data_IF_519423898323
#
_entry.id   IF_519423898323
#
_cell.length_a   1.000
_cell.length_b   1.000
_cell.length_c   1.000
_cell.angle_alpha   90.00
_cell.angle_beta   90.00
_cell.angle_gamma   90.00
#
_symmetry.space_group_name_H-M   'P 1'
#
loop_
_entity.id
_entity.type
_entity.pdbx_description
1 polymer ?
#
# COMPACT_ATOMS: atom_id res chain seq x y z
N UNK A 1 4.60 22.49 8.72
CA UNK A 1 5.35 21.37 8.31
C UNK A 1 4.29 20.53 8.88
N UNK A 2 3.86 20.45 10.46
CA UNK A 2 2.50 19.24 10.34
C UNK A 2 1.43 18.97 10.27
N UNK A 3 0.95 20.00 9.62
CA UNK A 3 -0.58 19.95 8.11
C UNK A 3 -0.19 19.19 6.99
N UNK A 4 1.17 19.42 6.71
CA UNK A 4 1.56 18.91 5.57
C UNK A 4 1.90 17.27 5.21
N UNK A 5 2.55 16.92 6.41
CA UNK A 5 2.54 15.48 6.97
C UNK A 5 1.00 15.20 6.95
N UNK A 6 0.46 15.36 7.87
CA UNK A 6 -1.26 14.89 7.74
C UNK A 6 -1.88 14.32 6.57
N UNK A 7 -1.75 15.83 6.06
CA UNK A 7 -2.24 15.64 4.67
C UNK A 7 -1.60 14.80 3.45
N UNK A 8 -0.28 14.30 3.17
CA UNK A 8 0.54 13.33 2.48
C UNK A 8 0.10 11.88 3.28
N UNK A 9 -0.01 11.94 4.49
CA UNK A 9 -0.62 10.39 5.48
C UNK A 9 -1.86 10.09 5.33
N UNK A 10 -2.64 11.57 4.89
CA UNK A 10 -4.35 10.95 4.71
C UNK A 10 -4.36 10.17 2.90
N UNK A 11 -3.41 11.41 2.30
CA UNK A 11 -3.14 10.84 0.73
C UNK A 11 -2.52 9.32 0.68
N UNK A 12 -1.78 8.87 0.95
CA UNK A 12 -1.50 8.13 1.08
C UNK A 12 -2.25 6.59 1.59
N UNK A 13 -2.75 6.78 2.30
CA UNK A 13 -3.46 5.56 3.36
C UNK A 13 -4.95 5.84 2.58
N UNK A 14 -5.73 6.80 2.39
CA UNK A 14 -7.07 6.80 1.37
C UNK A 14 -6.26 5.76 0.06
N UNK A 15 -5.08 5.89 -0.80
CA UNK A 15 -4.30 5.81 -1.37
C UNK A 15 -4.67 4.31 -0.83
N UNK A 16 -4.31 3.76 -0.62
CA UNK A 16 -3.68 2.46 -0.21
C UNK A 16 -5.52 1.75 -0.05
N UNK A 17 -6.20 2.27 0.82
CA UNK A 17 -7.68 2.19 0.95
C UNK A 17 -8.44 1.65 -0.90
N UNK A 18 -7.92 2.56 -2.13
CA UNK A 18 -8.11 2.52 -3.14
C UNK A 18 -7.94 1.01 -3.61
N UNK A 19 -6.25 1.02 -3.13
CA UNK A 19 -5.97 -0.53 -4.00
C UNK A 19 -6.69 -1.79 -3.41
N UNK A 20 -6.97 -1.69 -2.07
CA UNK A 20 -7.62 -2.96 -1.33
C UNK A 20 -8.64 -3.43 -2.01
N UNK A 21 -9.31 -2.11 -2.66
CA UNK A 21 -10.84 -1.90 -3.56
C UNK A 21 -10.29 -2.61 -4.89
N UNK A 22 -9.52 -2.54 -5.42
CA UNK A 22 -9.07 -3.16 -6.80
C UNK A 22 -8.49 -4.32 -6.69
N UNK A 23 -7.90 -4.42 -5.72
CA UNK A 23 -7.45 -5.82 -5.13
C UNK A 23 -8.38 -6.92 -5.02
N UNK A 24 -9.36 -6.29 -4.09
CA UNK A 24 -10.14 -7.70 -3.57
C UNK A 24 -11.49 -7.19 -4.80
N UNK A 25 -11.66 -6.81 -5.69
CA UNK A 25 -12.28 -6.79 -6.79
C UNK A 25 -11.90 -7.60 -7.68
N UNK A 26 -10.87 -7.49 -8.19
CA UNK A 26 -9.84 -8.74 -9.17
C UNK A 26 -9.80 -9.61 -8.79
N UNK A 27 -9.35 -9.92 -7.66
CA UNK A 27 -9.44 -11.63 -7.56
C UNK A 27 -10.73 -12.12 -7.29
N UNK A 28 -11.93 -11.45 -6.87
CA UNK A 28 -12.87 -12.11 -6.65
C UNK A 28 -13.38 -12.22 -8.24
N UNK A 29 -13.07 -11.27 -9.00
CA UNK A 29 -13.78 -11.33 -10.23
C UNK A 29 -12.97 -12.54 -11.10
N UNK A 30 -11.67 -12.74 -10.49
CA UNK A 30 -11.05 -13.77 -11.43
C UNK A 30 -11.76 -15.11 -11.25
N UNK A 31 -12.11 -15.15 -9.95
CA UNK A 31 -12.48 -17.06 -9.48
C UNK A 31 -14.01 -16.59 -9.85
N UNK A 32 -14.73 -15.36 -9.67
CA UNK A 32 -16.19 -15.66 -10.42
C UNK A 32 -16.55 -15.63 -11.55
N UNK A 33 -15.73 -14.91 -12.53
CA UNK A 33 -15.62 -15.35 -13.77
C UNK A 33 -15.09 -16.66 -14.42
N UNK A 34 -14.93 -17.03 -14.00
CA UNK A 34 -14.02 -18.65 -13.96
C UNK A 34 -15.19 -19.75 -14.00
N UNK A 35 -15.98 -19.46 -13.02
CA UNK A 35 -17.51 -20.46 -12.56
C UNK A 35 -18.14 -19.70 -13.32
N UNK A 36 -18.59 -18.65 -13.57
CA UNK A 36 -20.11 -18.50 -13.74
C UNK A 36 -20.05 -17.59 -14.76
N UNK A 37 -20.11 -16.07 -14.82
CA UNK A 37 -20.44 -14.63 -15.70
C UNK A 37 -19.27 -14.59 -15.63
N UNK A 38 -18.90 -13.65 -17.05
CA UNK A 38 -17.33 -12.65 -16.97
C UNK A 38 -17.94 -11.13 -17.12
N UNK A 39 -18.73 -10.61 -15.60
CA UNK A 39 -18.89 -9.79 -14.99
C UNK A 39 -17.73 -8.38 -15.15
N UNK A 40 -18.13 -7.22 -15.65
CA UNK A 40 -17.34 -6.17 -15.18
C UNK A 40 -16.84 -5.92 -14.15
N UNK A 41 -15.34 -5.32 -13.72
CA UNK A 41 -14.85 -5.00 -12.67
C UNK A 41 -15.33 -3.79 -11.78
N UNK A 42 -15.84 -3.08 -12.15
CA UNK A 42 -16.90 -2.12 -11.89
C UNK A 42 -18.08 -2.63 -10.78
N UNK A 43 -18.98 -3.79 -11.66
CA UNK A 43 -20.15 -4.59 -10.68
C UNK A 43 -19.33 -5.12 -9.08
N UNK A 44 -18.01 -5.81 -9.19
CA UNK A 44 -17.66 -6.30 -7.62
C UNK A 44 -16.78 -4.79 -6.95
N UNK A 45 -16.61 -3.96 -7.94
CA UNK A 45 -16.13 -2.80 -6.72
C UNK A 45 -17.52 -2.36 -5.71
N UNK A 46 -19.06 -2.43 -6.70
CA UNK A 46 -20.15 -1.82 -6.41
C UNK A 46 -20.76 -2.49 -4.82
N UNK A 47 -20.56 -3.81 -5.32
CA UNK A 47 -20.65 -5.01 -4.13
C UNK A 47 -19.76 -4.98 -3.44
N UNK A 48 -18.40 -4.45 -3.40
CA UNK A 48 -17.85 -4.73 -2.20
C UNK A 48 -17.73 -2.63 -1.20
N UNK A 49 -18.32 -1.89 -1.81
CA UNK A 49 -18.52 -0.99 -1.25
C UNK A 49 -19.52 -0.92 -0.32
N UNK A 50 -20.47 -2.02 0.11
CA UNK A 50 -21.50 -2.20 1.30
C UNK A 50 -20.61 -2.86 2.55
N UNK A 51 -19.76 -4.03 2.41
CA UNK A 51 -19.11 -4.54 3.11
C UNK A 51 -18.30 -3.68 3.76
N UNK A 52 -17.17 -2.72 2.98
CA UNK A 52 -16.25 -2.02 2.88
C UNK A 52 -16.67 -0.84 4.30
N UNK A 53 -17.94 -0.06 3.93
CA UNK A 53 -18.26 0.68 4.79
C UNK A 53 -18.64 -0.25 6.30
N UNK A 54 -19.61 -1.01 6.06
CA UNK A 54 -19.76 -1.75 7.58
C UNK A 54 -18.80 -1.99 8.10
N UNK A 55 -17.83 -2.50 7.74
CA UNK A 55 -16.29 -2.93 8.22
C UNK A 55 -15.33 -1.73 8.81
N UNK A 56 -15.72 -0.70 8.10
CA UNK A 56 -15.15 0.90 8.93
C UNK A 56 -15.71 1.50 10.00
N UNK A 57 -17.06 0.93 10.07
CA UNK A 57 -18.05 1.23 11.46
C UNK A 57 -17.46 0.33 12.52
N UNK A 58 -16.33 -0.69 12.39
CA UNK A 58 -15.59 -0.42 13.61
C UNK A 58 -14.44 0.41 14.26
N UNK A 59 -14.93 1.08 15.22
CA UNK A 59 -13.80 1.65 15.50
C UNK A 59 -12.83 1.79 16.39
N UNK A 60 -12.85 0.86 17.10
CA UNK A 60 -11.97 0.45 18.07
C UNK A 60 -10.76 -0.88 17.35
N UNK A 61 -9.80 0.03 17.15
CA UNK A 61 -8.21 -0.46 17.03
C UNK A 61 -7.81 -1.79 17.49
N UNK A 62 -8.30 -2.23 19.11
CA UNK A 62 -8.36 -3.62 19.41
C UNK A 62 -9.67 -4.57 19.25
N UNK A 63 -10.46 -4.17 18.55
CA UNK A 63 -11.12 -5.30 17.78
C UNK A 63 -10.66 -5.50 16.56
N UNK A 64 -10.06 -4.46 15.73
CA UNK A 64 -9.27 -4.71 14.42
C UNK A 64 -8.43 -5.95 14.86
N UNK A 65 -7.19 -5.47 16.18
CA UNK A 65 -6.42 -6.50 15.76
C UNK A 65 -6.15 -8.13 15.81
N UNK A 66 -7.00 -8.77 16.31
CA UNK A 66 -7.50 -10.17 16.32
C UNK A 66 -7.46 -10.20 14.47
N UNK A 67 -8.83 -9.75 14.06
CA UNK A 67 -9.09 -9.72 12.74
C UNK A 67 -8.21 -9.74 11.55
N UNK A 68 -7.19 -8.23 12.19
CA UNK A 68 -5.86 -8.31 11.32
C UNK A 68 -4.83 -9.37 11.00
N UNK A 69 -4.88 -10.05 12.45
CA UNK A 69 -3.69 -11.15 12.59
C UNK A 69 -4.57 -12.51 11.82
N UNK A 70 -5.16 -12.51 11.91
CA UNK A 70 -5.81 -14.04 10.77
C UNK A 70 -5.47 -13.28 9.72
N UNK A 71 -6.23 -12.13 9.24
CA UNK A 71 -5.89 -12.00 7.87
C UNK A 71 -4.17 -11.85 7.42
N UNK A 72 -3.48 -11.76 8.43
CA UNK A 72 -2.00 -11.58 7.90
C UNK A 72 -1.78 -13.12 8.18
N UNK A 73 -2.26 -13.90 8.83
CA UNK A 73 -1.96 -15.40 8.86
C UNK A 73 -2.21 -16.21 7.24
N UNK A 74 -3.69 -15.87 6.66
CA UNK A 74 -4.00 -15.96 6.17
C UNK A 74 -3.58 -15.49 4.52
N UNK A 75 -2.74 -14.11 4.54
CA UNK A 75 -1.75 -13.33 3.57
C UNK A 75 -0.39 -14.61 3.67
N UNK A 76 -0.11 -14.98 4.33
CA UNK A 76 1.42 -15.69 4.81
C UNK A 76 0.96 -17.18 3.88
N UNK A 77 0.20 -17.55 3.98
CA UNK A 77 -0.17 -18.85 4.03
C UNK A 77 -0.65 -18.97 2.05
N UNK A 78 -1.39 -17.75 1.85
CA UNK A 78 -1.64 -17.20 0.18
C UNK A 78 -0.14 -16.64 -0.43
N UNK A 79 0.94 -16.05 -0.35
CA UNK A 79 2.04 -15.90 -0.31
C UNK A 79 3.50 -17.22 -0.73
N UNK A 80 2.55 -17.97 0.90
CA UNK A 80 3.94 -19.78 0.68
C UNK A 80 2.98 -20.19 -1.11
N UNK A 81 2.12 -20.57 -1.00
CA UNK A 81 1.19 -21.32 -2.00
C UNK A 81 1.53 -20.62 -3.13
N UNK A 82 1.40 -19.21 -3.11
CA UNK A 82 1.93 -18.18 -4.68
C UNK A 82 3.09 -18.78 -4.78
N UNK A 83 4.18 -18.66 -4.27
CA UNK A 83 5.26 -19.19 -4.10
C UNK A 83 5.81 -20.05 -4.87
N UNK A 84 5.09 -21.45 -3.74
CA UNK A 84 5.19 -22.78 -4.77
C UNK A 84 5.02 -22.76 -6.14
N UNK A 85 3.56 -21.90 -6.69
CA UNK A 85 3.72 -22.01 -8.28
C UNK A 85 4.32 -21.65 -8.94
N UNK A 86 5.08 -20.06 -8.47
CA UNK A 86 6.45 -19.41 -8.87
C UNK A 86 7.44 -19.96 -9.18
N UNK A 87 7.90 -21.03 -8.57
CA UNK A 87 9.36 -22.08 -8.33
C UNK A 87 8.78 -23.00 -9.56
N UNK A 88 7.44 -23.46 -9.66
CA UNK A 88 7.54 -24.60 -10.79
C UNK A 88 7.82 -23.84 -12.23
N UNK A 89 8.66 -25.07 -13.05
CA UNK A 89 8.62 -24.65 -14.35
C UNK A 89 9.32 -23.54 -14.64
N UNK A 90 10.27 -22.58 -13.99
CA UNK A 90 11.21 -21.94 -14.34
C UNK A 90 11.55 -21.89 -15.71
N UNK A 91 11.08 -20.86 -16.63
CA UNK A 91 12.44 -20.73 -17.69
C UNK A 91 13.80 -20.21 -17.72
N UNK A 92 14.62 -20.51 -18.41
CA UNK A 92 15.86 -19.88 -18.50
C UNK A 92 16.00 -18.42 -18.38
N UNK A 93 16.69 -17.90 -17.28
CA UNK A 93 17.03 -16.17 -17.37
C UNK A 93 17.45 -15.46 -18.47
N UNK A 94 17.53 -16.05 -19.77
CA UNK A 94 17.56 -15.26 -21.11
C UNK A 94 16.36 -15.14 -21.77
N UNK A 95 15.11 -15.91 -21.32
CA UNK A 95 13.67 -15.75 -21.58
C UNK A 95 13.44 -14.70 -21.54
N UNK A 96 14.07 -13.64 -20.85
CA UNK A 96 12.92 -11.94 -19.87
C UNK A 96 14.27 -11.32 -20.00
N UNK A 97 13.99 -9.84 -20.05
CA UNK A 97 14.97 -8.77 -20.03
C UNK A 97 15.65 -8.53 -19.12
N UNK A 98 17.44 -8.67 -19.20
CA UNK A 98 17.84 -8.32 -18.20
C UNK A 98 17.53 -7.10 -17.59
N UNK A 99 17.35 -5.71 -18.16
CA UNK A 99 17.20 -4.24 -17.87
C UNK A 99 15.76 -3.94 -18.29
N UNK A 100 15.27 -3.03 -17.32
CA UNK A 100 14.03 -2.31 -18.09
C UNK A 100 14.12 -1.06 -19.07
N UNK A 101 13.39 -0.58 -19.26
CA UNK A 101 13.27 0.61 -20.09
C UNK A 101 13.31 1.45 -19.03
N UNK A 102 13.78 2.55 -19.68
CA UNK A 102 13.68 3.98 -18.94
C UNK A 102 12.50 4.56 -18.27
N UNK A 103 11.41 4.10 -19.41
CA UNK A 103 10.36 4.22 -18.89
C UNK A 103 9.46 3.80 -17.64
N UNK A 104 9.92 2.17 -17.42
CA UNK A 104 9.40 1.35 -16.23
C UNK A 104 10.76 1.76 -14.87
N UNK A 105 11.39 2.38 -15.12
CA UNK A 105 12.28 2.81 -13.99
C UNK A 105 11.41 4.10 -12.87
N UNK A 106 10.75 5.08 -13.07
CA UNK A 106 9.70 5.82 -12.20
C UNK A 106 8.67 5.01 -11.68
N UNK A 107 8.09 3.86 -12.68
CA UNK A 107 6.82 3.47 -12.10
C UNK A 107 7.48 2.34 -10.95
N UNK A 108 8.64 1.47 -11.34
CA UNK A 108 9.17 0.79 -10.49
C UNK A 108 9.81 1.69 -8.97
N UNK A 109 10.27 2.80 -9.03
CA UNK A 109 10.53 3.71 -8.19
C UNK A 109 8.88 3.88 -7.37
N UNK A 110 7.96 4.15 -7.84
CA UNK A 110 6.73 4.51 -7.20
C UNK A 110 6.40 3.10 -6.22
N UNK A 111 5.97 1.82 -6.88
CA UNK A 111 5.41 0.74 -6.62
C UNK A 111 6.64 0.50 -5.84
N UNK A 112 8.34 0.43 -5.32
CA UNK A 112 9.00 0.29 -4.46
C UNK A 112 8.89 1.07 -3.28
N UNK A 113 8.84 2.50 -3.50
CA UNK A 113 8.71 3.22 -2.34
C UNK A 113 6.85 3.06 -1.78
N UNK A 114 5.79 2.52 -2.07
CA UNK A 114 5.21 2.00 -1.77
C UNK A 114 4.79 0.85 -0.65
N UNK A 115 5.91 0.05 -1.47
CA UNK A 115 6.06 -1.40 -0.97
C UNK A 115 6.67 -0.98 0.66
N UNK A 116 7.03 -0.47 0.54
CA UNK A 116 8.06 -0.11 1.84
C UNK A 116 7.66 0.83 2.68
N UNK A 117 6.40 1.34 2.65
CA UNK A 117 6.04 2.16 3.56
C UNK A 117 5.07 1.29 4.71
N UNK A 118 4.96 2.06 5.60
CA UNK A 118 4.18 1.65 6.49
C UNK A 118 4.38 3.04 8.04
N UNK A 119 4.77 3.76 7.58
CA UNK A 119 5.26 5.31 8.64
C UNK A 119 3.81 5.49 9.30
N UNK A 120 2.68 5.55 8.75
CA UNK A 120 1.45 6.00 9.02
C UNK A 120 0.76 4.96 11.05
N UNK A 121 1.61 4.17 10.85
CA UNK A 121 1.25 2.99 11.76
C UNK A 121 2.84 2.36 12.86
N UNK A 122 3.87 3.47 12.42
CA UNK A 122 4.98 3.11 13.22
C UNK A 122 4.48 3.29 14.56
N UNK A 123 4.53 4.66 15.08
CA UNK A 123 4.43 5.44 16.06
C UNK A 123 3.13 4.37 16.87
N UNK A 124 2.14 4.34 16.52
CA UNK A 124 0.82 3.54 17.37
C UNK A 124 1.33 2.57 17.65
N UNK A 125 2.02 1.35 16.51
CA UNK A 125 2.68 0.52 16.87
C UNK A 125 3.59 0.06 18.25
N UNK A 126 4.63 1.03 17.66
CA UNK A 126 5.44 1.51 19.12
C UNK A 126 4.98 1.34 20.40
N UNK A 127 3.70 2.39 20.75
CA UNK A 127 3.34 2.83 21.96
C UNK A 127 2.16 1.66 22.18
N UNK A 128 2.11 0.56 21.75
CA UNK A 128 1.29 -0.51 21.74
C UNK A 128 2.75 -1.72 22.00
N UNK A 129 3.32 -1.91 22.51
CA UNK A 129 4.07 -2.50 22.26
C UNK A 129 4.71 -2.89 24.13
N UNK A 130 4.89 -3.76 24.50
CA UNK A 130 5.17 -4.28 26.28
C UNK A 130 6.47 -3.84 26.08
N UNK A 131 7.22 -3.90 25.66
CA UNK A 131 8.96 -3.33 25.63
C UNK A 131 9.15 -2.03 24.37
N UNK A 132 8.13 -0.70 24.50
CA UNK A 132 8.90 -0.16 23.38
C UNK A 132 10.27 0.54 22.95
N UNK A 133 10.98 0.50 23.94
CA UNK A 133 12.24 0.20 24.12
C UNK A 133 12.94 -0.89 22.63
N UNK A 134 12.66 -1.86 22.57
CA UNK A 134 13.33 -2.71 21.87
C UNK A 134 12.61 -2.72 20.30
N UNK A 135 11.85 -1.78 20.33
CA UNK A 135 11.36 -1.34 18.68
C UNK A 135 12.49 -0.87 17.92
N UNK A 136 13.14 0.31 18.06
CA UNK A 136 14.71 -0.08 17.65
C UNK A 136 15.54 -0.19 18.07
N UNK A 137 16.83 0.06 16.83
CA UNK A 137 18.00 -0.86 17.21
C UNK A 137 18.58 -1.52 16.06
N UNK A 138 19.96 -2.45 16.01
CA UNK A 138 19.90 -3.36 14.90
C UNK A 138 19.61 -4.40 14.54
N UNK A 139 19.31 -4.95 15.99
CA UNK A 139 18.29 -5.86 16.08
C UNK A 139 16.78 -5.96 16.49
N UNK A 140 16.18 -4.71 15.99
CA UNK A 140 15.30 -3.83 17.13
C UNK A 140 14.08 -4.80 16.08
N UNK A 141 12.57 -4.64 16.53
CA UNK A 141 11.34 -4.76 15.51
C UNK A 141 11.62 -4.43 14.04
N UNK A 142 11.69 -2.95 14.19
CA UNK A 142 11.24 -1.98 12.91
C UNK A 142 12.60 -2.78 11.88
N UNK A 143 14.19 -3.20 12.35
CA UNK A 143 15.45 -3.09 11.25
C UNK A 143 15.02 -4.75 11.05
N UNK A 144 14.39 -5.68 11.74
CA UNK A 144 14.51 -7.00 11.68
C UNK A 144 13.22 -7.16 10.98
N UNK A 145 12.24 -6.53 10.92
CA UNK A 145 11.41 -6.66 10.21
C UNK A 145 11.23 -6.40 8.68
N UNK A 146 12.06 -4.99 8.34
CA UNK A 146 12.21 -4.40 7.28
C UNK A 146 13.14 -5.53 6.61
N UNK A 147 14.35 -6.53 7.30
CA UNK A 147 15.42 -7.24 6.41
C UNK A 147 14.33 -8.41 6.11
N UNK A 148 13.32 -8.88 6.65
CA UNK A 148 12.61 -9.84 6.18
C UNK A 148 12.11 -9.88 5.11
N UNK A 149 11.43 -8.05 5.25
CA UNK A 149 10.39 -7.71 3.90
C UNK A 149 11.27 -7.88 2.92
N UNK A 150 12.34 -6.80 2.94
CA UNK A 150 12.81 -6.79 1.75
C UNK A 150 13.70 -7.79 0.81
N UNK A 151 14.16 -9.03 1.57
CA UNK A 151 14.19 -10.46 1.16
C UNK A 151 13.30 -11.11 0.55
N UNK A 152 11.88 -10.72 0.62
CA UNK A 152 10.83 -11.09 0.74
C UNK A 152 10.25 -11.04 -0.96
N UNK A 153 10.27 -9.04 -0.77
CA UNK A 153 10.23 -8.75 -1.99
C UNK A 153 10.80 -9.01 -3.48
N UNK A 154 11.83 -8.84 -2.70
CA UNK A 154 13.05 -9.04 -4.00
C UNK A 154 12.84 -10.69 -4.41
N UNK A 155 12.51 -11.69 -3.56
CA UNK A 155 12.58 -13.17 -3.74
C UNK A 155 11.33 -13.39 -4.70
N UNK A 156 10.21 -12.86 -4.64
CA UNK A 156 9.08 -12.11 -5.02
C UNK A 156 9.13 -11.70 -6.39
N UNK A 157 9.53 -10.31 -6.31
CA UNK A 157 10.04 -9.76 -7.81
C UNK A 157 10.92 -10.83 -8.63
N UNK A 158 11.73 -11.39 -8.15
CA UNK A 158 13.08 -11.86 -9.18
C UNK A 158 12.20 -13.24 -10.06
N UNK A 159 11.33 -13.99 -9.00
CA UNK A 159 10.56 -15.35 -9.13
C UNK A 159 9.24 -14.70 -9.95
N UNK A 160 9.11 -14.07 -9.53
CA UNK A 160 7.39 -13.63 -10.34
C UNK A 160 8.13 -13.12 -11.74
N UNK A 161 8.86 -12.04 -11.52
CA UNK A 161 9.55 -11.47 -12.99
C UNK A 161 9.77 -12.79 -13.72
N UNK A 162 10.96 -13.58 -13.51
CA UNK A 162 11.22 -14.91 -14.36
C UNK A 162 10.07 -15.70 -14.85
N UNK A 163 9.24 -16.01 -13.79
CA UNK A 163 8.41 -16.73 -14.60
C UNK A 163 7.25 -16.14 -15.56
N UNK A 164 6.41 -14.98 -15.14
CA UNK A 164 5.45 -14.22 -15.56
C UNK A 164 5.84 -13.61 -16.80
N UNK A 165 6.80 -12.49 -16.82
CA UNK A 165 7.64 -11.28 -17.52
C UNK A 165 6.65 -10.45 -17.56
N UNK A 166 6.96 -9.64 -18.69
CA UNK A 166 5.44 -9.07 -19.46
C UNK A 166 4.01 -9.37 -19.28
N UNK A 167 3.87 -10.56 -18.76
CA UNK A 167 2.22 -10.89 -18.94
C UNK A 167 1.62 -11.21 -17.64
N UNK A 168 2.49 -10.72 -17.02
CA UNK A 168 1.71 -10.04 -15.78
C UNK A 168 0.41 -9.35 -15.87
N UNK A 169 -1.04 -9.78 -15.28
CA UNK A 169 -2.12 -9.03 -15.86
C UNK A 169 -2.54 -8.49 -14.35
N UNK A 170 -2.26 -6.72 -14.27
CA UNK A 170 -2.86 -5.77 -13.79
C UNK A 170 -2.01 -5.41 -12.96
N UNK A 171 -0.80 -5.67 -12.71
CA UNK A 171 0.28 -5.88 -12.16
C UNK A 171 0.47 -6.58 -10.78
N UNK A 172 -0.58 -7.28 -10.67
CA UNK A 172 -0.39 -8.56 -10.05
C UNK A 172 -0.46 -9.97 -9.74
N UNK A 173 0.46 -10.83 -9.21
CA UNK A 173 0.90 -12.51 -9.53
C UNK A 173 -0.19 -13.41 -9.28
N UNK A 174 -1.24 -12.99 -8.04
CA UNK A 174 -1.81 -13.55 -7.88
C UNK A 174 -3.20 -13.75 -8.96
N UNK A 175 -3.39 -12.87 -9.80
CA UNK A 175 -4.21 -12.31 -11.34
C UNK A 175 -3.46 -13.83 -12.39
N UNK A 176 -2.38 -14.18 -12.28
CA UNK A 176 -1.49 -14.95 -13.08
C UNK A 176 -1.47 -16.09 -13.02
N UNK A 177 -2.06 -16.61 -11.68
CA UNK A 177 -1.91 -17.82 -11.28
C UNK A 177 -3.04 -18.86 -12.14
N UNK A 178 -3.21 -20.28 -12.07
CA UNK A 178 -3.70 -20.99 -12.74
C UNK A 178 -5.50 -20.54 -12.53
N UNK A 179 -6.34 -20.66 -13.87
CA UNK A 179 -7.41 -20.48 -13.12
C UNK A 179 -8.28 -21.86 -12.99
N UNK A 180 -7.82 -22.54 -13.42
CA UNK A 180 -8.22 -24.47 -13.39
C UNK A 180 -8.32 -25.08 -12.26
N UNK A 181 -6.90 -24.43 -11.40
CA UNK A 181 -6.67 -25.44 -10.41
C UNK A 181 -7.34 -24.66 -9.21
N UNK A 182 -8.05 -25.66 -8.33
CA UNK A 182 -8.31 -25.31 -7.18
C UNK A 182 -8.00 -24.76 -6.15
N UNK A 183 -6.39 -25.53 -5.81
CA UNK A 183 -5.83 -24.84 -4.75
C UNK A 183 -5.10 -23.25 -5.35
N UNK A 184 -4.86 -22.70 -6.29
CA UNK A 184 -4.85 -21.57 -7.15
C UNK A 184 -5.95 -20.92 -7.35
N UNK A 185 -7.46 -20.68 -7.21
CA UNK A 185 -8.60 -20.06 -7.14
C UNK A 185 -8.69 -20.02 -5.59
N UNK A 186 -8.36 -21.16 -4.78
CA UNK A 186 -8.16 -20.73 -3.38
C UNK A 186 -7.50 -19.51 -2.55
N UNK A 187 -6.30 -19.18 -3.29
CA UNK A 187 -5.23 -18.32 -3.15
C UNK A 187 -6.05 -17.33 -3.44
N UNK A 188 -6.19 -17.15 -4.65
CA UNK A 188 -7.20 -15.14 -5.01
C UNK A 188 -8.19 -15.55 -4.01
N UNK A 189 -9.45 -16.59 -3.26
CA UNK A 189 -10.19 -16.07 -2.26
C UNK A 189 -9.70 -16.04 -1.06
N UNK A 190 -8.82 -16.43 -0.32
CA UNK A 190 -8.04 -16.18 0.97
C UNK A 190 -7.23 -14.94 0.90
N UNK A 191 -6.32 -14.46 -0.63
CA UNK A 191 -5.55 -13.07 -0.60
C UNK A 191 -6.69 -11.73 -0.55
N UNK A 192 -8.02 -12.24 -1.17
CA UNK A 192 -9.45 -11.28 -1.23
C UNK A 192 -9.55 -11.09 0.38
N UNK A 193 -9.72 -12.33 0.71
CA UNK A 193 -10.10 -12.29 2.25
C UNK A 193 -9.50 -11.41 3.02
N UNK A 194 -7.81 -11.43 3.26
CA UNK A 194 -7.12 -11.81 3.82
C UNK A 194 -6.92 -9.97 4.08
N UNK A 195 -6.92 -9.05 2.09
CA UNK A 195 -6.80 -7.95 1.92
C UNK A 195 -7.92 -7.44 2.45
N UNK A 196 -9.62 -7.55 2.59
CA UNK A 196 -10.52 -6.93 2.75
C UNK A 196 -10.67 -6.89 4.61
N UNK A 197 -10.30 -8.59 5.81
CA UNK A 197 -10.35 -7.75 6.64
C UNK A 197 -9.09 -7.06 7.21
N UNK A 198 -8.03 -6.86 6.73
CA UNK A 198 -6.76 -5.82 7.23
C UNK A 198 -7.46 -5.02 6.69
N UNK A 199 -8.29 -3.79 5.94
CA UNK A 199 -9.03 -2.43 5.28
C UNK A 199 -8.91 -1.57 6.25
N UNK A 200 -9.80 -2.18 7.66
CA UNK A 200 -10.22 -1.45 8.56
C UNK A 200 -9.35 -0.32 9.76
N UNK A 201 -7.97 -1.54 9.58
CA UNK A 201 -6.64 -0.95 9.88
C UNK A 201 -5.86 -0.09 9.02
N UNK A 202 -6.00 -0.21 7.75
CA UNK A 202 -5.43 1.24 7.39
C UNK A 202 -6.25 2.44 7.20
N UNK A 203 -7.48 1.97 7.19
CA UNK A 203 -8.32 3.18 7.62
C UNK A 203 -8.45 3.71 8.76
N UNK A 204 -7.47 3.33 9.90
CA UNK A 204 -8.06 4.27 11.07
C UNK A 204 -6.84 5.20 11.16
N UNK A 205 -5.94 5.01 10.61
CA UNK A 205 -4.76 6.07 10.47
C UNK A 205 -5.28 7.63 9.56
N UNK A 206 -6.12 7.48 8.59
CA UNK A 206 -6.71 8.71 8.25
C UNK A 206 -7.55 9.17 9.12
N UNK A 207 -8.43 8.21 9.14
CA UNK A 207 -9.34 8.60 10.81
C UNK A 207 -8.86 9.35 11.99
N UNK A 208 -7.89 8.78 11.82
CA UNK A 208 -7.42 9.19 13.55
C UNK A 208 -6.79 10.44 13.64
N UNK A 209 -6.35 11.28 12.15
CA UNK A 209 -5.76 12.21 11.73
C UNK A 209 -6.85 13.40 11.17
N UNK A 210 -8.12 13.11 10.53
CA UNK A 210 -9.52 14.14 10.46
C UNK A 210 -10.35 13.93 11.28
N UNK A 211 -10.78 12.76 12.18
CA UNK A 211 -11.53 13.07 13.21
C UNK A 211 -11.50 14.18 14.00
N UNK A 212 -10.16 14.02 14.81
CA UNK A 212 -10.21 15.42 15.38
C UNK A 212 -10.72 16.70 14.80
N UNK A 213 -10.23 17.48 13.48
CA UNK A 213 -10.24 18.27 12.90
C UNK A 213 -12.10 18.85 12.71
N UNK A 214 -12.83 17.61 12.12
CA UNK A 214 -13.93 17.79 12.45
C UNK A 214 -14.65 17.80 13.28
N UNK A 215 -14.26 17.16 14.70
CA UNK A 215 -15.14 17.17 15.83
C UNK A 215 -15.37 17.78 16.60
N UNK A 216 -13.96 19.06 16.39
CA UNK A 216 -14.00 20.62 16.85
C UNK A 216 -14.77 21.20 16.58
N UNK A 217 -15.32 21.32 15.42
CA UNK A 217 -16.61 21.78 15.27
C UNK A 217 -17.68 21.51 15.28
N UNK A 218 -18.36 20.29 15.88
CA UNK A 218 -19.55 19.66 16.30
C UNK A 218 -19.57 19.59 18.04
N UNK A 219 -20.38 20.53 18.44
CA UNK A 219 -20.92 20.71 19.86
C UNK A 219 -21.48 19.84 20.46
N UNK A 220 -22.49 19.13 19.95
CA UNK A 220 -23.22 18.02 20.80
C UNK A 220 -22.92 16.60 20.59
N UNK A 221 -22.60 15.99 21.27
CA UNK A 221 -22.39 14.64 21.27
C UNK A 221 -22.70 13.80 20.23
N UNK A 222 -24.47 13.53 20.30
CA UNK A 222 -24.99 13.30 18.82
C UNK A 222 -24.55 13.58 17.98
N UNK A 223 -24.58 14.44 17.51
CA UNK A 223 -23.95 15.76 16.31
C UNK A 223 -22.18 15.16 16.06
N UNK A 224 -21.65 14.59 16.95
CA UNK A 224 -20.34 13.93 17.12
C UNK A 224 -20.32 12.47 16.38
N UNK A 225 -20.93 11.81 17.55
CA UNK A 225 -21.26 10.40 16.89
C UNK A 225 -22.26 10.35 15.42
N UNK A 226 -23.03 11.01 14.44
CA UNK A 226 -23.37 11.17 13.59
C UNK A 226 -22.41 11.55 12.16
N UNK A 227 -21.22 12.25 13.19
CA UNK A 227 -20.59 13.05 12.20
C UNK A 227 -19.56 12.01 11.97
N UNK A 228 -19.15 11.40 12.92
CA UNK A 228 -18.09 10.23 12.68
C UNK A 228 -18.48 9.39 11.65
N UNK A 229 -19.61 8.43 11.76
CA UNK A 229 -20.08 7.65 11.06
C UNK A 229 -20.21 8.45 9.51
N UNK A 230 -20.78 9.81 9.01
CA UNK A 230 -20.68 10.46 8.18
C UNK A 230 -19.50 10.49 7.19
N UNK A 231 -19.10 10.89 8.05
CA UNK A 231 -16.98 11.37 7.53
C UNK A 231 -16.20 9.83 7.44
N UNK A 232 -16.61 9.14 8.09
CA UNK A 232 -15.84 7.66 7.65
C UNK A 232 -16.78 6.41 6.16
N UNK A 233 -18.03 7.10 6.24
CA UNK A 233 -18.84 6.69 4.99
C UNK A 233 -18.49 7.30 3.48
N UNK A 234 -18.31 8.97 3.91
CA UNK A 234 -17.89 9.82 2.63
C UNK A 234 -16.56 9.14 2.16
N UNK A 235 -15.81 8.86 3.37
CA UNK A 235 -13.92 8.82 3.10
C UNK A 235 -14.06 7.23 1.94
N UNK A 236 -14.95 5.98 2.55
CA UNK A 236 -14.81 5.26 1.72
C UNK A 236 -15.27 5.13 0.63
N UNK A 237 -16.64 6.01 0.22
CA UNK A 237 -17.55 6.39 -1.04
C UNK A 237 -15.74 7.07 -2.29
N UNK A 238 -15.33 8.03 -0.94
CA UNK A 238 -14.59 8.53 -2.00
C UNK A 238 -13.23 7.81 -2.55
N UNK A 239 -12.58 6.86 -1.66
CA UNK A 239 -11.55 6.00 -2.34
C UNK A 239 -12.39 4.71 -3.20
N UNK A 240 -13.59 4.63 -3.21
CA UNK A 240 -14.39 3.58 -4.19
C UNK A 240 -14.55 4.56 -5.57
N UNK A 241 -14.52 5.91 -5.49
CA UNK A 241 -14.56 6.56 -6.65
C UNK A 241 -13.60 6.38 -7.69
N UNK A 242 -12.05 6.68 -6.75
CA UNK A 242 -11.02 6.89 -7.03
C UNK A 242 -10.38 5.10 -7.82
N UNK A 243 -10.96 4.44 -7.08
CA UNK A 243 -10.49 3.13 -7.36
C UNK A 243 -11.43 2.56 -8.87
N UNK A 244 -12.31 3.11 -8.98
CA UNK A 244 -13.51 2.87 -10.08
C UNK A 244 -13.74 3.69 -11.32
N UNK A 245 -12.58 5.04 -11.04
CA UNK A 245 -12.31 5.87 -12.22
C UNK A 245 -10.78 5.27 -13.00
N UNK A 246 -9.69 4.61 -12.12
CA UNK A 246 -8.46 3.97 -12.84
C UNK A 246 -8.76 2.53 -11.57
N UNK A 247 -9.02 1.26 -13.05
CA UNK A 247 -8.90 0.04 -12.45
C UNK A 247 -7.74 -0.65 -12.93
N UNK A 248 -6.76 0.07 -12.74
CA UNK A 248 -5.52 -0.85 -12.80
C UNK A 248 -4.78 -0.51 -11.49
N UNK A 249 -4.65 -1.79 -10.53
CA UNK A 249 -3.89 -1.91 -9.70
C UNK A 249 -2.63 -1.18 -9.35
N UNK A 250 -1.65 -1.51 -10.47
CA UNK A 250 -0.04 -1.40 -10.66
C UNK A 250 -0.12 0.18 -10.84
N UNK A 251 -0.66 1.15 -11.61
CA UNK A 251 -0.80 2.25 -12.23
C UNK A 251 -1.30 2.95 -10.88
N UNK A 252 -2.22 2.69 -9.81
CA UNK A 252 -2.52 3.44 -8.97
C UNK A 252 -1.42 3.10 -7.20
N UNK A 253 -1.09 2.08 -7.61
CA UNK A 253 0.18 1.46 -6.62
C UNK A 253 1.36 2.54 -6.91
N UNK A 254 1.76 2.85 -8.36
CA UNK A 254 2.79 3.70 -8.55
C UNK A 254 2.46 4.65 -8.15
N UNK A 255 1.58 5.49 -8.14
CA UNK A 255 1.00 7.10 -8.28
C UNK A 255 0.82 7.05 -6.80
N UNK A 256 -0.14 6.87 -5.95
CA UNK A 256 -0.09 6.82 -4.36
C UNK A 256 1.95 6.37 -4.24
N UNK A 257 2.92 5.37 -4.46
CA UNK A 257 4.30 5.55 -4.20
C UNK A 257 4.74 6.73 -4.55
N UNK A 258 4.88 7.02 -5.53
CA UNK A 258 5.30 8.06 -6.33
C UNK A 258 5.11 9.70 -5.75
N UNK A 259 3.87 9.86 -5.59
CA UNK A 259 3.66 11.34 -4.97
C UNK A 259 3.27 11.39 -3.64
N UNK A 260 2.96 10.27 -2.68
CA UNK A 260 2.68 10.73 -1.28
C UNK A 260 3.68 9.99 -0.66
N UNK A 261 3.95 8.47 -0.88
CA UNK A 261 4.94 7.92 0.13
C UNK A 261 6.67 8.37 -0.07
N UNK A 262 6.44 8.89 -1.40
CA UNK A 262 8.27 9.47 -1.72
C UNK A 262 8.23 10.42 -0.68
N UNK A 263 7.13 11.44 -0.76
CA UNK A 263 7.37 12.92 0.39
C UNK A 263 7.43 12.09 1.41
N UNK A 264 6.60 11.20 2.29
CA UNK A 264 6.54 10.80 3.56
C UNK A 264 7.55 10.06 3.74
N UNK A 265 8.50 9.21 3.12
CA UNK A 265 9.41 8.34 3.24
C UNK A 265 11.02 8.68 3.10
N UNK A 266 10.82 10.03 2.01
CA UNK A 266 12.16 10.12 1.54
C UNK A 266 12.42 11.82 1.59
N UNK A 267 11.26 12.61 1.81
CA UNK A 267 11.49 13.54 1.41
C UNK A 267 11.64 14.44 3.12
N UNK A 268 10.36 14.50 3.47
CA UNK A 268 10.41 15.03 5.02
C UNK A 268 11.45 14.38 6.03
N UNK A 269 11.73 13.39 5.94
CA UNK A 269 12.67 12.50 7.33
C UNK A 269 13.77 13.33 6.92
N UNK A 270 14.04 13.91 5.97
CA UNK A 270 15.65 14.50 5.43
C UNK A 270 14.81 15.85 5.93
N UNK A 271 14.30 16.56 5.66
CA UNK A 271 13.96 18.32 6.00
C UNK A 271 13.91 17.81 7.18
N UNK A 272 13.17 16.96 7.92
CA UNK A 272 13.49 17.15 9.49
C UNK A 272 14.76 16.78 10.48
N UNK A 273 15.21 16.07 9.87
CA UNK A 273 16.99 16.16 10.14
C UNK A 273 17.81 17.48 9.94
N UNK A 274 17.60 17.78 8.94
CA UNK A 274 17.99 19.11 8.65
C UNK A 274 17.73 20.59 9.97
N UNK A 275 16.34 20.28 9.80
CA UNK A 275 15.58 21.21 10.76
C UNK A 275 16.55 20.80 12.03
N UNK A 276 16.38 20.06 12.50
CA UNK A 276 16.36 19.80 13.92
C UNK A 276 17.85 19.77 14.72
N UNK A 277 19.11 19.70 13.11
CA UNK A 277 20.33 19.53 13.94
C UNK A 277 21.39 20.83 13.57
N UNK A 278 20.31 21.90 12.51
CA UNK A 278 20.95 23.28 12.09
C UNK A 278 20.86 24.47 12.95
N UNK A 279 21.85 24.65 13.12
CA UNK A 279 22.99 25.43 12.37
C UNK A 279 24.13 24.37 13.05
N UNK A 280 24.57 24.09 14.11
CA UNK A 280 25.65 23.74 14.90
C UNK A 280 26.29 22.10 15.14
N UNK A 281 24.89 21.39 14.29
CA UNK A 281 25.01 19.68 14.79
C UNK A 281 24.76 18.98 13.39
N UNK A 282 25.74 19.66 12.32
CA UNK A 282 25.36 18.95 10.84
C UNK A 282 26.88 17.83 10.89
N UNK A 283 27.39 17.67 11.59
CA UNK A 283 28.72 16.68 11.20
C UNK A 283 29.61 17.52 10.53
N UNK A 284 30.66 16.56 10.52
CA UNK A 284 32.22 17.19 10.17
C UNK A 284 31.90 17.62 8.89
N UNK A 285 31.99 18.76 8.01
CA UNK A 285 32.35 19.62 6.63
C UNK A 285 30.69 19.71 6.60
N UNK A 286 29.66 20.06 7.21
CA UNK A 286 27.93 19.76 6.95
C UNK A 286 28.14 18.50 6.05
N UNK A 287 28.22 17.23 6.54
CA UNK A 287 28.29 15.92 5.56
C UNK A 287 26.31 15.78 5.68
N UNK A 288 25.96 15.75 7.13
CA UNK A 288 24.73 15.55 7.23
C UNK A 288 23.85 16.44 6.11
N UNK A 289 23.90 17.67 5.97
CA UNK A 289 23.33 18.73 5.23
C UNK A 289 23.11 18.08 3.65
N UNK A 290 24.79 17.69 3.17
CA UNK A 290 24.72 17.38 1.79
C UNK A 290 24.23 15.87 1.55
N UNK A 291 24.14 14.82 2.33
CA UNK A 291 23.69 13.82 2.30
C UNK A 291 21.79 13.87 2.27
N UNK A 292 21.49 15.22 3.34
CA UNK A 292 19.73 15.60 3.23
C UNK A 292 19.06 15.70 1.76
N UNK A 293 20.50 16.69 1.21
CA UNK A 293 19.69 17.72 -0.03
C UNK A 293 20.36 16.34 -1.18
N UNK A 294 20.97 15.28 -0.85
CA UNK A 294 20.76 14.58 -2.23
C UNK A 294 19.89 13.60 -1.84
N UNK A 295 19.36 13.24 -0.65
CA UNK A 295 18.34 12.78 -0.55
C UNK A 295 16.67 12.67 -0.98
N UNK A 296 16.64 14.06 -0.66
CA UNK A 296 15.57 15.35 -0.74
C UNK A 296 15.43 15.48 -2.74
N UNK A 297 16.78 15.71 -3.14
CA UNK A 297 16.39 15.79 -4.53
C UNK A 297 15.98 14.20 -5.29
N UNK A 298 16.57 13.03 -4.61
CA UNK A 298 16.32 12.10 -4.80
C UNK A 298 14.84 11.70 -5.20
N UNK A 299 14.37 11.84 -3.81
CA UNK A 299 12.77 12.18 -3.71
C UNK A 299 12.02 12.84 -4.27
N UNK A 300 12.62 14.11 -4.89
CA UNK A 300 11.60 14.82 -6.13
C UNK A 300 11.87 14.81 -7.36
N UNK A 301 12.80 14.11 -7.40
CA UNK A 301 12.87 13.52 -9.00
C UNK A 301 12.01 12.28 -8.87
N UNK A 302 11.84 11.17 -8.02
CA UNK A 302 11.03 9.93 -8.18
C UNK A 302 9.58 10.40 -7.98
N UNK A 303 9.33 11.90 -7.18
CA UNK A 303 7.91 12.10 -7.27
C UNK A 303 7.41 12.57 -8.76
N UNK A 304 8.58 13.68 -9.00
CA UNK A 304 7.79 14.25 -11.03
C UNK A 304 8.05 12.60 -11.68
N UNK A 305 8.86 12.01 -12.14
CA UNK A 305 8.67 11.23 -13.18
C UNK A 305 7.78 10.23 -12.62
N UNK A 306 7.48 9.42 -11.58
CA UNK A 306 6.84 8.73 -11.18
C UNK A 306 5.54 8.74 -11.60
N UNK A 307 5.05 10.62 -10.46
CA UNK A 307 3.68 11.15 -11.09
C UNK A 307 3.86 10.95 -12.52
N UNK A 308 4.49 11.84 -13.17
CA UNK A 308 4.10 11.82 -14.96
C UNK A 308 3.77 10.45 -15.30
N UNK A 309 5.00 9.55 -15.63
CA UNK A 309 4.64 8.37 -15.80
C UNK A 309 3.71 7.96 -15.78
N UNK A 310 3.22 7.88 -14.05
CA UNK A 310 1.84 7.02 -13.78
C UNK A 310 0.39 7.83 -14.62
N UNK A 311 0.73 9.16 -14.36
CA UNK A 311 -0.81 10.01 -15.25
C UNK A 311 -0.72 9.73 -16.46
N UNK A 312 0.87 9.91 -17.53
CA UNK A 312 0.40 9.40 -18.86
C UNK A 312 -0.10 8.05 -18.96
N UNK A 313 0.19 6.82 -18.37
CA UNK A 313 -0.52 5.65 -18.56
C UNK A 313 -1.79 5.64 -18.15
N UNK A 314 -2.55 6.30 -17.34
CA UNK A 314 -3.76 6.99 -17.28
C UNK A 314 -4.26 7.48 -18.52
N UNK A 315 -4.35 8.19 -19.00
CA UNK A 315 -4.47 8.73 -20.06
C UNK A 315 -4.09 8.10 -21.61
N UNK A 316 -3.20 7.71 -21.43
CA UNK A 316 -2.61 6.70 -22.63
C UNK A 316 -2.73 5.59 -21.95
N UNK A 317 -3.58 4.00 -22.00
CA UNK A 317 -3.15 3.11 -21.60
C UNK A 317 -2.59 2.44 -22.68
N UNK A 318 -1.80 1.54 -23.06
CA UNK A 318 -0.75 0.91 -23.68
C UNK A 318 -1.81 -0.65 -23.73
#
# INVERSE_FOLDING_TARGET
MKILINVFLCITQLGFCCVYFLFVAANLQGVIAHYYILLDVHIYLILLLLPMIFLNWVKNLKLLTPVSLFAAVLTVIGLAVTFFYMLQDLPSTSTVKSFASWQQLPLYFGTAIYAFEGIGVILPLENNMRTPQDFGGLTGVLNTSMVIVACLYTAVGYFGYLKYGDAVKLGSITLNLPPNDILAQSVRVMMALAIFLSYGLQFYVPMNILWPMVSERLTTEHHKQIGEYVLRTGLVIFTFILAAIIPNLGIVISLVGAVSSSALAIVFPSIIEIITFWPHNLGKYNWMLWKDILIIIFGLLGFVFGTYTSIAKIFDPE
#
